data_IF_716066765395
#
_entry.id   IF_716066765395
#
_cell.length_a   1.000
_cell.length_b   1.000
_cell.length_c   1.000
_cell.angle_alpha   90.00
_cell.angle_beta   90.00
_cell.angle_gamma   90.00
#
_symmetry.space_group_name_H-M   'P 1'
#
loop_
_entity.id
_entity.type
_entity.pdbx_description
1 polymer ?
#
# COMPACT_ATOMS: atom_id res chain seq x y z
N UNK A 1 -33.99 15.43 -43.37
CA UNK A 1 -32.90 14.21 -43.60
C UNK A 1 -32.23 14.60 -42.92
N UNK A 2 -31.97 14.60 -41.27
CA UNK A 2 -31.41 14.44 -39.89
C UNK A 2 -31.72 13.65 -39.18
N UNK A 3 -30.82 11.94 -39.25
CA UNK A 3 -30.93 11.78 -38.37
C UNK A 3 -29.33 10.58 -38.21
N UNK A 4 -28.63 10.87 -38.54
CA UNK A 4 -27.35 9.75 -38.70
C UNK A 4 -26.20 10.55 -37.49
N UNK A 5 -26.05 11.52 -37.14
CA UNK A 5 -25.18 11.54 -36.44
C UNK A 5 -25.07 11.26 -34.68
N UNK A 6 -26.14 10.77 -34.07
CA UNK A 6 -26.29 9.89 -33.14
C UNK A 6 -25.23 8.45 -33.28
N UNK A 7 -25.31 7.88 -33.95
CA UNK A 7 -24.87 6.37 -34.50
C UNK A 7 -23.70 6.44 -34.59
N UNK A 8 -22.61 7.50 -34.91
CA UNK A 8 -21.12 7.60 -35.12
C UNK A 8 -20.50 7.84 -33.94
N UNK A 9 -21.59 8.89 -33.01
CA UNK A 9 -21.46 9.10 -31.64
C UNK A 9 -20.64 7.83 -30.98
N UNK A 10 -21.78 7.24 -30.41
CA UNK A 10 -21.97 5.74 -30.32
C UNK A 10 -20.73 4.87 -30.36
N UNK A 11 -20.61 4.83 -31.79
CA UNK A 11 -19.43 3.92 -31.91
C UNK A 11 -18.49 4.34 -32.17
N UNK A 12 -17.81 5.75 -31.80
CA UNK A 12 -16.78 5.90 -31.15
C UNK A 12 -16.84 6.29 -29.76
N UNK A 13 -17.36 6.14 -28.67
CA UNK A 13 -17.55 5.99 -27.15
C UNK A 13 -17.57 4.47 -27.28
N UNK A 14 -18.08 2.95 -28.06
CA UNK A 14 -18.20 2.31 -27.71
C UNK A 14 -16.08 1.65 -28.35
N UNK A 15 -15.73 2.41 -29.22
CA UNK A 15 -14.18 2.00 -29.60
C UNK A 15 -12.90 2.53 -28.58
N UNK A 16 -13.61 3.80 -27.86
CA UNK A 16 -12.95 4.21 -26.79
C UNK A 16 -12.55 3.12 -25.41
N UNK A 17 -14.21 2.74 -25.42
CA UNK A 17 -14.26 1.52 -23.99
C UNK A 17 -13.54 0.54 -24.66
N UNK A 18 -13.12 -0.17 -25.08
CA UNK A 18 -12.41 -1.03 -26.27
C UNK A 18 -11.49 -1.17 -25.32
N UNK A 19 -10.73 0.39 -26.48
CA UNK A 19 -9.46 0.09 -26.36
C UNK A 19 -8.93 0.47 -24.85
N UNK A 20 -9.91 1.21 -23.88
CA UNK A 20 -9.41 1.46 -22.33
C UNK A 20 -9.44 0.10 -21.30
N UNK A 21 -10.10 -1.10 -22.57
CA UNK A 21 -10.59 -2.71 -21.34
C UNK A 21 -9.10 -3.31 -22.04
N UNK A 22 -8.68 -3.50 -22.98
CA UNK A 22 -7.68 -3.62 -23.50
C UNK A 22 -6.12 -3.22 -22.97
N UNK A 23 -6.32 -1.70 -22.91
CA UNK A 23 -5.21 -1.47 -22.49
C UNK A 23 -5.55 -1.81 -20.78
N UNK A 24 -6.10 -1.49 -19.80
CA UNK A 24 -6.40 -1.80 -18.77
C UNK A 24 -5.75 -3.59 -18.16
N UNK A 25 -6.50 -4.16 -19.08
CA UNK A 25 -5.95 -6.07 -18.95
C UNK A 25 -4.62 -5.87 -19.62
N UNK A 26 -3.94 -4.97 -20.55
CA UNK A 26 -2.50 -5.50 -20.71
C UNK A 26 -1.99 -4.65 -19.27
N UNK A 27 -2.13 -3.90 -18.89
CA UNK A 27 -1.36 -3.14 -17.17
C UNK A 27 -2.27 -4.54 -15.90
N UNK A 28 -3.07 -4.97 -16.39
CA UNK A 28 -3.24 -5.99 -15.06
C UNK A 28 -2.08 -7.36 -14.80
N UNK A 29 -2.12 -7.65 -16.16
CA UNK A 29 -1.24 -8.82 -16.60
C UNK A 29 0.24 -8.43 -16.38
N UNK A 30 0.58 -7.01 -16.69
CA UNK A 30 1.64 -6.53 -16.06
C UNK A 30 2.05 -6.68 -14.58
N UNK A 31 0.97 -5.88 -13.76
CA UNK A 31 1.42 -6.17 -12.50
C UNK A 31 1.36 -7.54 -11.92
N UNK A 32 0.63 -8.48 -12.42
CA UNK A 32 0.50 -9.89 -11.98
C UNK A 32 1.89 -10.80 -12.24
N UNK A 33 2.15 -10.08 -13.52
CA UNK A 33 4.09 -10.54 -13.67
C UNK A 33 4.93 -9.86 -12.63
N UNK A 34 5.02 -8.90 -12.52
CA UNK A 34 5.78 -7.71 -11.93
C UNK A 34 5.78 -8.90 -10.31
N UNK A 35 4.01 -8.59 -10.10
CA UNK A 35 3.84 -9.54 -8.59
C UNK A 35 5.34 -10.94 -8.75
N UNK A 36 4.40 -11.39 -9.18
CA UNK A 36 5.13 -13.20 -9.39
C UNK A 36 7.13 -12.69 -9.36
N UNK A 37 7.21 -12.05 -10.60
CA UNK A 37 8.73 -11.85 -9.84
C UNK A 37 9.12 -11.47 -9.37
N UNK A 38 8.41 -10.57 -8.11
CA UNK A 38 8.77 -9.62 -6.93
C UNK A 38 8.46 -11.29 -5.71
N UNK A 39 7.37 -11.89 -5.61
CA UNK A 39 7.62 -12.60 -5.14
C UNK A 39 8.50 -13.83 -5.17
N UNK A 40 9.26 -14.17 -6.56
CA UNK A 40 10.05 -14.86 -6.71
C UNK A 40 11.43 -14.43 -6.04
N UNK A 41 12.20 -13.42 -6.10
CA UNK A 41 13.05 -12.54 -5.72
C UNK A 41 12.94 -12.25 -4.30
N UNK A 42 11.84 -11.74 -3.89
CA UNK A 42 11.60 -11.82 -2.16
C UNK A 42 11.98 -13.41 -1.68
N UNK A 43 10.66 -14.55 -2.65
CA UNK A 43 11.14 -15.82 -1.53
C UNK A 43 13.08 -16.58 -2.02
N UNK A 44 13.24 -15.78 -2.68
CA UNK A 44 15.00 -16.41 -3.37
C UNK A 44 15.96 -15.40 -1.66
N UNK A 45 15.68 -14.43 -1.66
CA UNK A 45 16.60 -13.20 -0.91
C UNK A 45 16.14 -13.24 0.71
N UNK A 46 15.06 -13.87 1.23
CA UNK A 46 14.44 -13.92 1.94
C UNK A 46 13.96 -15.82 2.70
N UNK A 47 14.42 -16.04 1.75
CA UNK A 47 14.09 -17.84 1.96
C UNK A 47 12.91 -18.32 2.57
N UNK A 48 11.72 -18.28 1.96
CA UNK A 48 10.52 -18.54 2.10
C UNK A 48 10.21 -20.14 1.76
N UNK A 49 10.83 -20.71 2.93
CA UNK A 49 10.87 -22.08 2.65
C UNK A 49 10.18 -22.77 3.64
N UNK A 50 8.61 -23.12 3.52
CA UNK A 50 7.77 -23.20 4.02
C UNK A 50 7.97 -24.28 5.52
N UNK A 51 8.40 -23.80 6.73
CA UNK A 51 9.06 -24.40 8.04
C UNK A 51 7.96 -24.10 9.13
N UNK A 52 7.26 -24.91 9.74
CA UNK A 52 6.76 -24.73 11.15
C UNK A 52 7.61 -24.13 12.16
N UNK A 53 7.50 -23.35 13.14
CA UNK A 53 8.41 -22.86 13.66
C UNK A 53 9.33 -23.80 14.92
N UNK A 54 10.56 -23.65 15.14
CA UNK A 54 11.57 -24.00 15.92
C UNK A 54 11.14 -23.16 16.94
N UNK A 55 11.54 -23.71 18.05
CA UNK A 55 11.09 -23.25 19.87
C UNK A 55 11.80 -21.99 20.13
N UNK A 56 11.30 -21.49 20.94
CA UNK A 56 11.27 -20.35 21.91
C UNK A 56 12.87 -20.51 22.45
N UNK A 57 13.45 -19.21 22.00
CA UNK A 57 14.96 -19.12 23.03
C UNK A 57 14.54 -17.46 24.00
N UNK A 58 14.51 -17.80 25.06
CA UNK A 58 14.51 -16.40 25.96
C UNK A 58 15.44 -16.23 26.27
N UNK A 59 16.27 -15.20 26.27
CA UNK A 59 17.68 -14.68 26.51
C UNK A 59 17.67 -13.50 27.13
N UNK A 60 17.86 -13.04 28.29
CA UNK A 60 17.71 -11.96 29.74
C UNK A 60 18.73 -10.63 29.19
N UNK A 61 18.02 -9.73 29.49
CA UNK A 61 18.44 -8.27 29.12
C UNK A 61 19.78 -7.92 29.17
N UNK A 62 20.50 -6.94 29.10
CA UNK A 62 21.12 -6.08 29.21
C UNK A 62 20.56 -4.74 28.90
N UNK A 63 20.61 -3.65 29.52
CA UNK A 63 20.33 -2.27 29.77
C UNK A 63 21.56 -1.89 28.77
N UNK A 64 21.63 -1.64 27.68
CA UNK A 64 22.42 -0.68 26.62
C UNK A 64 21.27 0.13 26.14
N UNK A 65 21.35 1.54 26.38
CA UNK A 65 20.73 3.17 25.66
C UNK A 65 21.42 2.90 24.19
N UNK A 66 20.66 1.63 23.38
CA UNK A 66 20.63 1.66 22.01
C UNK A 66 20.52 2.54 21.04
N UNK A 67 21.02 3.64 20.58
CA UNK A 67 20.96 4.66 19.90
C UNK A 67 20.27 3.95 18.75
N UNK A 68 19.18 4.19 18.54
CA UNK A 68 17.93 2.68 17.97
C UNK A 68 18.18 3.28 16.34
N UNK A 69 19.40 2.58 15.98
CA UNK A 69 19.46 2.80 14.52
C UNK A 69 17.94 2.40 14.07
N UNK A 70 17.27 2.81 12.84
CA UNK A 70 16.11 3.43 11.88
C UNK A 70 15.97 1.62 12.12
N UNK A 71 15.11 0.76 12.19
CA UNK A 71 15.48 -0.59 12.07
C UNK A 71 14.71 -0.76 10.47
N UNK A 72 15.69 -1.49 9.74
CA UNK A 72 14.85 -1.82 8.26
C UNK A 72 13.54 -2.06 8.66
N UNK A 73 12.70 -1.61 7.33
CA UNK A 73 10.97 -1.93 7.37
C UNK A 73 10.93 -3.10 7.32
N UNK A 74 10.31 -3.80 8.32
CA UNK A 74 9.71 -5.59 7.58
C UNK A 74 8.63 -5.35 6.77
N UNK A 75 9.08 -5.43 5.31
CA UNK A 75 8.34 -5.91 3.99
C UNK A 75 7.29 -6.82 4.46
N UNK A 76 7.78 -7.92 4.85
CA UNK A 76 7.19 -9.22 5.34
C UNK A 76 6.05 -8.87 6.24
N UNK A 77 6.29 -8.15 7.39
CA UNK A 77 4.65 -8.12 8.18
C UNK A 77 4.20 -7.05 7.18
N UNK A 78 4.61 -5.96 6.45
CA UNK A 78 3.65 -5.03 6.06
C UNK A 78 2.95 -5.85 4.75
N UNK A 79 3.24 -7.02 3.96
CA UNK A 79 3.00 -7.25 3.13
C UNK A 79 1.73 -8.27 3.84
N UNK A 80 2.15 -9.19 5.08
CA UNK A 80 1.22 -10.13 5.56
C UNK A 80 0.09 -9.31 5.91
N UNK A 81 0.10 -8.31 6.83
CA UNK A 81 -0.75 -7.51 7.11
C UNK A 81 -1.99 -6.87 5.74
N UNK A 82 -1.63 -6.31 4.59
CA UNK A 82 -2.29 -5.98 3.68
C UNK A 82 -2.50 -7.05 2.74
N UNK A 83 -1.93 -8.30 3.00
CA UNK A 83 -2.87 -9.20 2.32
C UNK A 83 -3.69 -9.93 3.31
N UNK A 84 -3.84 -9.38 4.77
CA UNK A 84 -5.40 -9.63 5.52
C UNK A 84 -6.58 -9.01 5.16
N UNK A 85 -5.88 -7.71 4.75
CA UNK A 85 -6.53 -6.44 4.64
C UNK A 85 -7.56 -6.64 2.90
N UNK A 86 -6.44 -7.26 2.37
CA UNK A 86 -7.18 -7.18 0.63
C UNK A 86 -8.32 -8.63 1.06
N UNK A 87 -7.83 -9.80 1.89
CA UNK A 87 -8.92 -10.59 1.95
C UNK A 87 -10.56 -10.32 1.84
N UNK A 88 -10.40 -9.13 3.44
CA UNK A 88 -11.37 -8.72 4.06
C UNK A 88 -11.92 -7.87 3.31
N UNK A 89 -11.08 -7.20 2.60
CA UNK A 89 -12.31 -6.10 1.71
C UNK A 89 -12.74 -7.14 0.28
N UNK A 90 -11.90 -8.08 0.08
CA UNK A 90 -12.15 -9.11 -1.11
C UNK A 90 -13.59 -9.51 -1.54
N UNK A 91 -14.46 -9.34 -0.45
CA UNK A 91 -15.83 -9.85 0.16
C UNK A 91 -16.94 -8.47 -0.89
N UNK A 92 -18.02 -9.66 -1.76
CA UNK A 92 -19.05 -9.09 -2.31
C UNK A 92 -19.88 -8.54 -2.05
N UNK A 93 -20.02 -8.61 -0.89
CA UNK A 93 -21.18 -7.58 0.33
C UNK A 93 -20.37 -6.34 0.79
N UNK A 94 -19.52 -6.22 0.73
CA UNK A 94 -18.86 -5.34 1.74
C UNK A 94 -19.25 -3.89 1.37
N UNK A 95 -19.69 -3.12 2.52
CA UNK A 95 -19.88 -1.81 2.70
C UNK A 95 -19.16 -0.96 3.22
N UNK A 96 -19.34 0.52 2.30
CA UNK A 96 -18.23 1.82 3.05
C UNK A 96 -17.95 1.27 4.55
N UNK A 97 -18.07 1.61 5.44
CA UNK A 97 -18.60 1.10 6.99
C UNK A 97 -17.05 0.09 7.40
N UNK A 98 -17.61 -0.50 6.53
CA UNK A 98 -16.59 -2.11 6.88
C UNK A 98 -15.15 -1.48 6.18
N UNK A 99 -14.90 -0.86 5.26
CA UNK A 99 -13.83 -0.73 5.50
C UNK A 99 -12.89 0.37 6.45
N UNK A 100 -13.98 1.17 6.61
CA UNK A 100 -13.76 2.47 8.52
C UNK A 100 -13.22 1.20 9.79
N UNK A 101 -13.89 0.02 9.49
CA UNK A 101 -14.03 -0.63 10.66
C UNK A 101 -12.94 -1.91 10.73
N UNK A 102 -12.47 -1.95 9.35
CA UNK A 102 -11.47 -2.75 9.56
C UNK A 102 -9.90 -2.13 9.85
N UNK A 103 -10.07 -0.64 9.11
CA UNK A 103 -8.93 0.30 9.47
C UNK A 103 -8.64 0.32 10.98
N UNK A 104 -9.69 0.78 11.70
CA UNK A 104 -9.66 0.63 13.37
C UNK A 104 -9.08 -0.57 13.33
N UNK A 105 -9.42 -1.82 13.57
CA UNK A 105 -9.56 -3.28 14.45
C UNK A 105 -8.18 -3.69 13.90
N UNK A 106 -7.67 -3.18 12.54
CA UNK A 106 -6.21 -3.64 12.75
C UNK A 106 -5.01 -2.43 12.94
N UNK A 107 -5.47 -1.60 13.63
CA UNK A 107 -4.54 -0.67 14.18
C UNK A 107 -3.47 -0.85 15.40
N UNK A 108 -4.01 -1.68 15.74
CA UNK A 108 -3.27 -2.84 16.69
C UNK A 108 -3.01 -4.21 16.34
N UNK A 109 -2.39 -4.36 15.21
CA UNK A 109 -1.76 -5.49 14.54
C UNK A 109 -0.21 -5.37 15.24
N UNK A 110 -0.14 -6.55 15.81
CA UNK A 110 0.79 -7.43 16.64
C UNK A 110 1.90 -7.52 15.86
N UNK A 111 1.88 -7.83 14.58
CA UNK A 111 2.82 -8.26 12.82
C UNK A 111 3.88 -6.46 12.74
N UNK A 112 3.56 -5.20 13.58
CA UNK A 112 3.60 -3.90 12.37
C UNK A 112 3.94 -3.01 13.80
N UNK A 113 5.29 -3.43 13.88
CA UNK A 113 6.14 -2.89 15.13
C UNK A 113 6.70 -1.41 15.02
N UNK A 114 7.04 -1.00 14.08
CA UNK A 114 7.27 0.43 13.54
C UNK A 114 5.87 0.78 13.17
N UNK A 115 6.03 2.59 13.30
CA UNK A 115 5.09 3.55 12.94
C UNK A 115 5.18 3.45 11.45
N UNK A 116 6.14 3.30 11.13
CA UNK A 116 6.10 4.19 9.05
C UNK A 116 5.63 2.18 8.55
N UNK A 117 5.44 1.18 9.15
CA UNK A 117 5.27 0.21 8.66
C UNK A 117 3.24 0.05 8.94
N UNK A 118 3.35 0.64 10.17
CA UNK A 118 1.94 0.69 10.10
C UNK A 118 0.77 1.45 9.12
N UNK A 119 1.86 2.86 9.11
CA UNK A 119 1.40 3.84 8.22
C UNK A 119 1.68 3.25 6.38
N UNK A 120 2.07 2.72 6.26
CA UNK A 120 2.09 1.97 4.74
C UNK A 120 1.32 0.89 4.61
N UNK A 121 0.92 0.36 5.69
CA UNK A 121 -0.43 -0.57 5.58
C UNK A 121 -1.70 0.45 5.52
N UNK A 122 -2.13 1.11 6.56
CA UNK A 122 -3.26 2.32 6.21
C UNK A 122 -3.29 2.87 5.26
N UNK A 123 -2.24 3.05 4.50
CA UNK A 123 -2.24 3.74 2.96
C UNK A 123 -2.99 3.05 1.82
N UNK A 124 -2.33 1.66 2.20
CA UNK A 124 -2.84 0.55 1.24
C UNK A 124 -4.03 0.23 1.42
N UNK A 125 -4.79 -0.25 2.59
CA UNK A 125 -5.85 -0.62 3.01
C UNK A 125 -6.91 0.48 2.48
N UNK A 126 -6.64 1.88 2.49
CA UNK A 126 -7.47 2.91 2.45
C UNK A 126 -7.79 3.40 1.01
N UNK A 127 -6.30 3.21 0.03
CA UNK A 127 -6.51 3.19 -1.19
C UNK A 127 -7.25 2.04 -1.76
N UNK A 128 -6.83 0.79 -1.52
CA UNK A 128 -8.17 0.06 -1.94
C UNK A 128 -9.45 0.23 -1.75
N UNK A 129 -9.88 0.22 -0.35
CA UNK A 129 -11.03 1.02 0.00
C UNK A 129 -11.68 1.63 -1.00
N UNK A 130 -10.84 3.08 -1.33
CA UNK A 130 -11.38 4.30 -2.35
C UNK A 130 -11.62 3.82 -3.19
N UNK A 131 -10.58 2.76 -4.01
CA UNK A 131 -10.98 2.20 -5.26
C UNK A 131 -12.29 1.54 -5.70
N UNK A 132 -13.05 0.99 -4.02
CA UNK A 132 -14.53 0.42 -4.33
C UNK A 132 -15.55 1.58 -4.12
N UNK A 133 -15.01 2.24 -2.73
CA UNK A 133 -16.54 3.53 -2.63
C UNK A 133 -15.29 5.21 -3.12
N UNK A 134 -15.51 5.01 -4.36
CA UNK A 134 -14.52 6.49 -5.00
C UNK A 134 -15.27 7.70 -4.23
N UNK A 135 -16.48 7.52 -4.15
CA UNK A 135 -17.10 8.58 -3.98
C UNK A 135 -17.93 8.90 -2.08
N UNK A 136 -16.99 7.64 -1.93
CA UNK A 136 -17.26 8.08 -0.21
C UNK A 136 -16.50 9.10 0.67
N UNK A 137 -17.24 10.22 1.24
CA UNK A 137 -16.65 11.60 1.71
C UNK A 137 -15.57 11.13 2.99
N UNK A 138 -16.49 10.00 3.67
CA UNK A 138 -15.36 9.70 4.59
C UNK A 138 -14.52 9.06 4.91
N UNK A 139 -13.93 8.15 3.74
CA UNK A 139 -12.62 7.75 3.24
C UNK A 139 -11.67 8.41 2.62
N UNK A 140 -12.09 9.64 2.02
CA UNK A 140 -11.56 10.58 1.71
C UNK A 140 -11.09 11.32 2.65
N UNK A 141 -11.90 11.71 3.45
CA UNK A 141 -11.57 12.46 4.40
C UNK A 141 -10.42 11.65 5.70
N UNK A 142 -10.67 10.68 6.01
CA UNK A 142 -9.34 9.62 6.68
C UNK A 142 -8.11 9.45 5.74
N UNK A 143 -8.21 9.14 4.79
CA UNK A 143 -7.67 9.07 3.57
C UNK A 143 -6.34 10.34 3.57
N UNK A 144 -6.99 11.72 3.36
CA UNK A 144 -6.65 12.69 3.48
C UNK A 144 -5.54 13.32 4.68
N UNK A 145 -6.40 12.36 5.76
CA UNK A 145 -5.73 12.48 7.60
C UNK A 145 -4.58 11.97 7.65
N UNK A 146 -4.80 10.37 6.92
CA UNK A 146 -3.48 9.42 7.17
C UNK A 146 -2.68 10.46 6.01
N UNK A 147 -2.75 10.85 5.38
CA UNK A 147 -1.70 11.55 3.98
C UNK A 147 -0.86 12.75 4.96
N UNK A 148 -1.96 13.79 5.66
CA UNK A 148 -0.84 14.69 6.56
C UNK A 148 -0.50 14.53 7.50
N UNK A 149 -0.60 13.29 8.04
CA UNK A 149 0.39 12.70 9.25
C UNK A 149 1.56 12.57 8.71
N UNK A 150 1.59 11.25 7.92
CA UNK A 150 2.57 11.43 7.09
C UNK A 150 3.89 12.04 6.83
N UNK A 151 3.04 13.31 6.44
CA UNK A 151 4.30 14.46 5.79
C UNK A 151 4.58 15.09 7.32
N UNK A 152 3.97 14.71 8.58
CA UNK A 152 4.79 15.67 9.63
C UNK A 152 6.07 14.68 10.05
N UNK A 153 6.63 14.12 9.39
CA UNK A 153 8.11 13.37 9.10
C UNK A 153 8.84 14.99 9.03
N UNK A 154 9.52 15.79 9.16
CA UNK A 154 10.39 16.46 8.40
C UNK A 154 10.82 16.20 7.40
N UNK A 155 10.46 16.43 6.65
CA UNK A 155 11.04 16.47 4.88
C UNK A 155 12.65 17.18 5.61
N UNK A 156 13.74 16.80 5.70
CA UNK A 156 14.79 17.34 5.76
C UNK A 156 14.83 18.81 4.81
N UNK A 157 14.54 19.74 5.34
CA UNK A 157 14.39 21.11 4.82
C UNK A 157 15.03 20.78 3.44
N UNK A 158 14.97 21.27 2.43
CA UNK A 158 15.52 21.12 1.02
C UNK A 158 16.76 22.45 1.40
N UNK A 159 16.95 23.36 2.46
CA UNK A 159 17.92 24.13 3.11
C UNK A 159 19.16 23.02 3.45
N UNK A 160 18.78 22.10 4.42
CA UNK A 160 19.56 21.28 4.96
C UNK A 160 20.44 20.31 4.12
N UNK A 161 19.66 19.57 3.07
CA UNK A 161 20.08 18.81 1.82
C UNK A 161 20.68 19.83 0.86
N UNK A 162 20.63 20.84 1.06
CA UNK A 162 21.05 21.69 -0.24
C UNK A 162 22.92 22.27 0.78
N UNK A 163 22.90 22.22 2.26
CA UNK A 163 23.70 22.80 2.89
C UNK A 163 24.51 21.13 2.63
N UNK A 164 24.48 20.02 2.81
CA UNK A 164 25.08 18.65 2.99
C UNK A 164 25.51 18.61 1.65
N UNK A 165 24.69 19.07 -0.04
CA UNK A 165 25.44 19.08 -1.29
C UNK A 165 26.57 20.01 -1.25
N UNK A 166 26.63 21.23 -0.97
CA UNK A 166 27.50 22.16 -0.54
C UNK A 166 28.77 21.66 0.50
N UNK A 167 28.58 21.58 1.25
CA UNK A 167 29.51 20.59 1.96
C UNK A 167 30.55 19.30 1.37
N UNK A 168 29.85 18.71 0.50
CA UNK A 168 30.53 17.78 0.02
C UNK A 168 31.01 17.81 -1.70
N UNK A 169 31.01 19.51 -1.88
CA UNK A 169 31.61 19.94 -2.95
C UNK A 169 32.80 21.10 -2.90
N UNK A 170 33.12 20.99 -1.58
CA UNK A 170 34.49 21.23 -1.35
C UNK A 170 35.75 19.73 -1.06
#
# INVERSE_FOLDING_TARGET
>A
MLKRTGKDADMQALNCLTQLSTVNRSLQHKITDCSKLWGLLVARQFGYVDKSPPGRRIKSSRNVQEKVKPRAISWKAVFIAAWRDSLELASTSLQENDVVQIYHKQKNCPELHQSLEAQIREELLLMQGLRKFPTSVDLVHLYAQVIRQAHFVPRASAANTASALRRLAI
#
